data_IF_578365828202
#
_entry.id   IF_578365828202
#
_cell.length_a   1.000
_cell.length_b   1.000
_cell.length_c   1.000
_cell.angle_alpha   90.00
_cell.angle_beta   90.00
_cell.angle_gamma   90.00
#
_symmetry.space_group_name_H-M   'P 1'
#
loop_
_entity.id
_entity.type
_entity.pdbx_description
1 polymer ?
#
# COMPACT_ATOMS: atom_id res chain seq x y z
N UNK A 1 -0.52 -13.86 7.67
CA UNK A 1 -1.31 -13.44 6.33
C UNK A 1 -0.69 -12.33 6.01
N UNK A 2 -0.47 -11.88 4.59
CA UNK A 2 -0.23 -10.71 3.99
C UNK A 2 -1.33 -10.28 3.35
N UNK A 3 -1.63 -8.75 3.08
CA UNK A 3 -2.60 -8.17 2.01
C UNK A 3 -2.05 -6.85 1.14
N UNK A 4 -2.26 -7.33 0.20
CA UNK A 4 -2.28 -6.38 -0.81
C UNK A 4 -3.04 -4.95 -0.78
N UNK A 5 -2.56 -3.84 -1.15
CA UNK A 5 -3.74 -3.33 -0.60
C UNK A 5 -3.38 -2.05 -2.09
N UNK A 6 -4.54 -2.19 -3.30
CA UNK A 6 -4.52 -1.41 -4.28
C UNK A 6 -4.73 0.47 -3.78
N UNK A 7 -4.46 1.55 -3.82
CA UNK A 7 -4.97 2.99 -3.82
C UNK A 7 -4.73 3.00 -2.35
N UNK A 8 -4.08 2.36 -1.26
CA UNK A 8 -4.25 2.18 0.22
C UNK A 8 -3.27 3.84 0.53
N UNK A 9 -2.96 4.77 -0.55
CA UNK A 9 -2.77 6.32 -0.20
C UNK A 9 -4.04 7.22 -0.16
N UNK A 10 -5.00 6.44 -0.84
CA UNK A 10 -6.43 7.33 -0.92
C UNK A 10 -6.59 7.36 0.16
N UNK A 11 -8.86 7.89 0.05
CA UNK A 11 -9.06 8.08 1.57
C UNK A 11 -9.64 7.13 2.34
N UNK A 12 -10.35 5.74 1.51
CA UNK A 12 -11.09 4.91 2.46
C UNK A 12 -9.69 3.95 2.40
N UNK A 13 -8.78 3.94 1.41
CA UNK A 13 -7.50 2.88 1.31
C UNK A 13 -6.41 3.30 2.85
N UNK A 14 -6.45 4.42 3.23
CA UNK A 14 -5.42 4.76 4.24
C UNK A 14 -6.35 4.20 5.61
N UNK A 15 -7.89 4.40 5.67
CA UNK A 15 -8.00 3.69 7.10
C UNK A 15 -8.27 1.80 7.10
N UNK A 16 -8.45 1.44 5.87
CA UNK A 16 -8.47 -0.01 5.67
C UNK A 16 -6.87 -0.45 6.18
N UNK A 17 -5.80 0.25 5.65
CA UNK A 17 -4.60 0.09 5.87
C UNK A 17 -4.13 0.23 7.29
N UNK A 18 -4.55 1.41 8.40
CA UNK A 18 -4.86 1.25 9.69
C UNK A 18 -5.27 0.36 10.27
N UNK A 19 -6.65 -0.59 9.70
CA UNK A 19 -7.15 -1.51 10.32
C UNK A 19 -6.82 -2.92 10.49
N UNK A 20 -6.29 -2.93 8.83
CA UNK A 20 -5.34 -4.05 8.96
C UNK A 20 -4.00 -4.03 9.67
N UNK A 21 -3.07 -3.48 9.92
CA UNK A 21 -2.34 -3.49 10.74
C UNK A 21 -2.57 -3.70 12.22
N UNK A 22 -3.50 -3.00 12.36
CA UNK A 22 -4.02 -3.54 13.25
C UNK A 22 -4.56 -4.43 14.56
N UNK A 23 -4.94 -5.43 13.63
CA UNK A 23 -5.18 -6.60 13.25
C UNK A 23 -4.19 -7.49 13.29
N UNK A 24 -3.35 -7.26 12.85
CA UNK A 24 -2.33 -7.94 13.23
C UNK A 24 -1.06 -8.38 11.45
N UNK A 25 -1.75 -7.73 10.60
CA UNK A 25 -1.95 -8.12 9.32
C UNK A 25 -0.21 -7.69 8.52
N UNK A 26 0.33 -8.21 7.81
CA UNK A 26 1.57 -7.52 7.33
C UNK A 26 0.94 -6.58 5.81
N UNK A 27 0.51 -5.65 6.05
CA UNK A 27 0.22 -4.72 4.89
C UNK A 27 1.26 -4.70 3.92
N UNK A 28 0.86 -4.41 2.06
CA UNK A 28 2.01 -4.00 0.95
C UNK A 28 1.13 -3.09 0.47
N UNK A 29 1.19 -1.96 -0.30
CA UNK A 29 0.71 -1.01 -0.65
C UNK A 29 1.29 -0.39 -2.28
N UNK A 30 0.49 -0.77 -2.87
CA UNK A 30 1.25 0.24 -4.63
C UNK A 30 0.52 1.14 -4.58
N UNK A 31 1.70 2.12 -4.44
CA UNK A 31 1.32 3.67 -4.87
C UNK A 31 2.16 4.19 -5.43
N UNK A 32 1.68 4.94 -7.01
CA UNK A 32 1.90 5.81 -7.28
C UNK A 32 2.94 7.34 -7.18
N UNK A 33 3.16 7.33 -6.23
CA UNK A 33 4.23 8.52 -5.44
C UNK A 33 4.87 8.46 -4.19
N UNK A 34 5.85 7.79 -4.01
CA UNK A 34 6.33 7.68 -2.75
C UNK A 34 6.20 8.50 -1.59
N UNK A 35 6.68 9.97 -2.07
CA UNK A 35 5.86 11.07 -0.78
C UNK A 35 4.54 10.60 -0.51
N UNK A 36 3.52 10.62 -1.24
CA UNK A 36 2.04 10.16 -0.86
C UNK A 36 1.98 8.92 -0.16
N UNK A 37 3.07 7.92 0.32
CA UNK A 37 3.37 6.72 0.73
C UNK A 37 4.39 6.73 1.83
N UNK A 38 4.79 7.28 2.58
CA UNK A 38 6.02 7.85 3.35
C UNK A 38 5.42 7.46 4.47
N UNK A 39 3.91 8.60 4.82
CA UNK A 39 2.85 8.16 5.94
C UNK A 39 2.97 6.66 6.63
N UNK A 40 2.67 5.44 5.09
CA UNK A 40 2.49 4.31 5.67
C UNK A 40 3.51 3.61 5.66
N UNK A 41 5.08 4.23 5.25
CA UNK A 41 6.35 3.70 5.31
C UNK A 41 6.51 3.55 6.92
N UNK A 42 6.42 4.88 7.29
CA UNK A 42 6.45 5.10 8.90
C UNK A 42 5.94 3.65 10.11
N UNK A 43 4.71 3.42 9.07
CA UNK A 43 3.74 2.57 9.88
C UNK A 43 4.08 0.72 9.57
N UNK A 44 4.93 0.72 9.08
CA UNK A 44 5.39 -0.35 8.93
C UNK A 44 4.80 -1.18 7.33
N UNK A 45 4.62 -0.46 6.74
CA UNK A 45 3.85 -1.11 5.35
C UNK A 45 4.90 -0.58 4.20
N UNK A 46 4.60 -2.42 3.21
CA UNK A 46 5.93 -2.31 2.70
C UNK A 46 5.45 -1.32 1.26
N UNK A 47 5.99 -0.80 0.76
CA UNK A 47 5.80 0.38 -0.57
C UNK A 47 6.66 -0.43 -1.91
N UNK A 48 5.72 -0.61 -2.03
CA UNK A 48 5.80 -0.78 -3.91
C UNK A 48 5.47 0.41 -4.61
N UNK A 49 5.99 0.85 -5.49
CA UNK A 49 5.81 2.25 -6.38
C UNK A 49 5.81 1.68 -7.75
N UNK A 50 4.38 2.08 -8.21
CA UNK A 50 4.06 1.54 -9.64
C UNK A 50 2.64 1.57 -9.66
N UNK A 51 2.46 1.99 -11.10
CA UNK A 51 0.63 2.26 -11.28
C UNK A 51 -0.12 0.71 -11.79
N UNK A 52 -1.04 0.73 -11.54
CA UNK A 52 -2.15 -1.01 -11.25
C UNK A 52 -2.87 -0.80 -13.33
N UNK A 53 -2.43 0.03 -13.42
CA UNK A 53 -3.19 0.34 -15.15
C UNK A 53 -1.65 0.02 -15.84
N UNK A 54 -0.46 0.37 -15.28
CA UNK A 54 0.84 -0.10 -15.89
C UNK A 54 0.38 -2.11 -16.65
N UNK A 55 0.51 -2.40 -17.70
CA UNK A 55 0.73 -3.70 -17.83
C UNK A 55 1.98 -3.61 -17.95
N UNK A 56 3.18 -3.08 -18.15
CA UNK A 56 4.43 -3.80 -18.27
C UNK A 56 5.47 -3.74 -16.81
N UNK A 57 4.72 -3.40 -15.65
CA UNK A 57 5.41 -3.39 -14.50
C UNK A 57 5.41 -4.76 -14.35
N UNK A 58 6.58 -5.30 -14.83
CA UNK A 58 7.18 -6.58 -13.82
C UNK A 58 6.87 -7.30 -12.44
N UNK A 59 6.17 -6.87 -11.85
CA UNK A 59 6.21 -6.86 -10.33
C UNK A 59 4.29 -7.88 -10.25
N UNK A 60 3.66 -8.78 -11.47
CA UNK A 60 3.11 -9.52 -11.09
C UNK A 60 3.22 -10.72 -12.14
#
# INVERSE_FOLDING_TARGET
MKVLVTGGTGFAGSHLVDRLISDGFKVRVIARSSKKAEKLKEKGVEIILGDITDKDNGYL
#
